data_IF_657880879053
#
_entry.id   IF_657880879053
#
_cell.length_a   1.000
_cell.length_b   1.000
_cell.length_c   1.000
_cell.angle_alpha   90.00
_cell.angle_beta   90.00
_cell.angle_gamma   90.00
#
_symmetry.space_group_name_H-M   'P 1'
#
loop_
_entity.id
_entity.type
_entity.pdbx_description
1 polymer ?
#
# COMPACT_ATOMS: atom_id res chain seq x y z
N UNK A 1 5.03 -2.44 -3.74
CA UNK A 1 4.61 -1.60 -4.86
C UNK A 1 3.61 -0.18 -4.33
N UNK A 2 2.32 -0.30 -4.01
CA UNK A 2 2.20 0.85 -3.16
C UNK A 2 2.81 1.70 -1.94
N UNK A 3 3.38 0.86 -1.36
CA UNK A 3 4.35 1.90 -0.39
C UNK A 3 5.67 2.86 -1.41
N UNK A 4 5.86 2.24 -2.10
CA UNK A 4 6.84 2.69 -3.27
C UNK A 4 6.00 4.07 -4.21
N UNK A 5 4.94 3.63 -4.55
CA UNK A 5 4.24 4.78 -5.28
C UNK A 5 4.08 5.41 -4.30
N UNK A 6 3.77 5.46 -3.34
CA UNK A 6 3.62 6.79 -2.05
C UNK A 6 4.84 7.45 -2.01
N UNK A 7 5.82 7.40 -1.65
CA UNK A 7 7.25 7.42 -1.63
C UNK A 7 7.69 8.27 -2.75
N UNK A 8 7.48 7.86 -4.06
CA UNK A 8 7.67 8.15 -5.26
C UNK A 8 7.21 9.61 -5.76
N UNK A 9 6.09 9.56 -5.16
CA UNK A 9 5.39 10.98 -5.55
C UNK A 9 4.26 9.76 -6.74
N UNK A 10 4.53 9.09 -7.03
CA UNK A 10 3.20 8.51 -8.18
C UNK A 10 2.20 8.09 -7.53
N UNK A 11 1.19 8.75 -8.30
CA UNK A 11 -0.16 8.33 -8.28
C UNK A 11 -0.67 6.72 -8.51
N UNK A 12 -0.89 5.81 -7.45
CA UNK A 12 -1.51 4.13 -7.56
C UNK A 12 -2.39 4.15 -6.37
N UNK A 13 -3.61 4.11 -6.94
CA UNK A 13 -4.71 3.57 -5.86
C UNK A 13 -4.05 2.25 -5.29
N UNK A 14 -4.82 1.73 -4.07
CA UNK A 14 -4.55 0.26 -3.60
C UNK A 14 -5.39 -0.51 -4.34
N UNK A 15 -6.87 -0.42 -5.39
CA UNK A 15 -7.29 -1.22 -6.24
C UNK A 15 -6.18 -1.08 -7.71
N UNK A 16 -5.73 -0.45 -7.73
CA UNK A 16 -4.93 -0.56 -9.26
C UNK A 16 -3.91 -1.12 -8.64
N UNK A 17 -3.18 -1.75 -7.43
CA UNK A 17 -2.20 -2.65 -7.22
C UNK A 17 -2.46 -3.96 -6.73
N UNK A 18 -4.07 -3.70 -6.00
CA UNK A 18 -5.36 -5.31 -6.19
C UNK A 18 -5.02 -6.09 -6.68
N UNK A 19 -5.34 -4.91 -8.26
CA UNK A 19 -5.87 -5.74 -9.48
C UNK A 19 -5.04 -6.59 -10.31
N UNK A 20 -3.80 -5.38 -10.21
CA UNK A 20 -2.58 -6.02 -10.88
C UNK A 20 -1.57 -7.26 -9.91
N UNK A 21 -1.80 -7.44 -9.01
CA UNK A 21 -1.38 -8.58 -7.83
C UNK A 21 -1.98 -9.69 -7.40
N UNK A 22 -3.92 -9.77 -8.37
CA UNK A 22 -4.79 -10.27 -8.26
C UNK A 22 -4.90 -10.82 -6.69
N UNK A 23 -5.38 -9.59 -5.50
CA UNK A 23 -5.60 -10.15 -4.23
C UNK A 23 -6.74 -8.62 -4.28
N UNK A 24 -7.10 -8.83 -3.17
CA UNK A 24 -8.37 -8.12 -2.40
C UNK A 24 -7.50 -6.54 -1.92
N UNK A 25 -8.29 -5.64 -2.50
CA UNK A 25 -7.84 -4.21 -1.41
C UNK A 25 -8.26 -4.33 -0.72
N UNK A 26 -8.51 -5.36 0.50
CA UNK A 26 -8.70 -4.95 1.90
C UNK A 26 -6.82 -5.87 1.92
N UNK A 27 -6.50 -7.08 1.55
CA UNK A 27 -5.36 -7.70 1.48
C UNK A 27 -4.13 -6.65 1.32
N UNK A 28 -4.06 -5.44 0.21
CA UNK A 28 -3.36 -4.84 0.34
C UNK A 28 -3.09 -3.67 1.25
N UNK A 29 -4.23 -3.40 1.94
CA UNK A 29 -4.24 -2.25 2.92
C UNK A 29 -4.22 -2.99 4.26
N UNK A 30 -4.14 -4.06 4.32
CA UNK A 30 -3.67 -4.84 5.67
C UNK A 30 -2.22 -4.95 5.34
N UNK A 31 -1.55 -5.28 4.69
CA UNK A 31 0.05 -5.71 4.51
C UNK A 31 0.59 -3.84 4.16
N UNK A 32 0.15 -2.98 3.98
CA UNK A 32 0.23 -1.48 3.78
C UNK A 32 0.57 -1.18 5.53
N UNK A 33 -1.00 -1.56 6.33
CA UNK A 33 -0.42 -1.13 7.73
C UNK A 33 0.25 -1.51 8.65
N UNK A 34 0.80 -3.51 8.37
CA UNK A 34 1.79 -4.27 8.98
C UNK A 34 3.22 -3.87 8.39
N UNK A 35 3.47 -2.99 7.35
CA UNK A 35 4.75 -2.92 6.89
C UNK A 35 5.27 -1.81 7.26
N UNK A 36 4.21 -0.57 7.38
CA UNK A 36 4.34 0.73 7.93
C UNK A 36 4.54 0.73 9.00
N UNK A 37 3.79 -0.26 10.45
CA UNK A 37 4.14 -0.38 12.09
C UNK A 37 5.63 -1.04 11.71
N UNK A 38 6.02 -2.01 11.42
CA UNK A 38 7.25 -2.27 11.23
C UNK A 38 8.59 -1.73 10.26
N UNK A 39 8.51 -0.69 9.70
CA UNK A 39 9.48 0.22 9.19
C UNK A 39 9.18 1.52 10.05
N UNK A 40 8.42 1.62 11.40
CA UNK A 40 8.35 3.12 11.73
C UNK A 40 7.43 4.13 11.13
N UNK A 41 6.75 3.85 9.76
CA UNK A 41 6.28 4.66 8.83
C UNK A 41 5.07 5.38 9.30
N UNK A 42 5.48 6.73 9.87
CA UNK A 42 3.48 7.27 10.30
C UNK A 42 2.89 7.34 9.32
N UNK A 43 1.48 6.32 9.57
CA UNK A 43 0.38 6.73 8.54
C UNK A 43 -0.82 7.59 8.82
N UNK A 44 -1.33 8.22 8.27
CA UNK A 44 -2.49 9.42 8.23
C UNK A 44 -3.31 8.17 7.33
N UNK A 45 -4.31 7.27 7.64
CA UNK A 45 -4.68 6.25 7.29
C UNK A 45 -6.23 7.60 7.02
#
# INVERSE_FOLDING_TARGET
>A
IYIASVLCGERRTQRDVADVARVTEVTVRNRYKELCEKLGLDVEL
#
